data_IF_644386764037
#
_entry.id   IF_644386764037
#
_cell.length_a   1.000
_cell.length_b   1.000
_cell.length_c   1.000
_cell.angle_alpha   90.00
_cell.angle_beta   90.00
_cell.angle_gamma   90.00
#
_symmetry.space_group_name_H-M   'P 1'
#
loop_
_entity.id
_entity.type
_entity.pdbx_description
1 polymer ?
#
# COMPACT_ATOMS: atom_id res chain seq x y z
N UNK A 1 -8.24 1.48 21.98
CA UNK A 1 -8.14 0.78 20.95
C UNK A 1 -9.57 0.81 19.75
N UNK A 2 -10.47 0.24 20.22
CA UNK A 2 -11.98 0.82 19.08
C UNK A 2 -11.71 2.31 18.21
N UNK A 3 -10.95 3.08 18.58
CA UNK A 3 -11.12 4.08 17.72
C UNK A 3 -10.34 3.59 16.55
N UNK A 4 -9.23 3.07 16.88
CA UNK A 4 -8.31 3.03 15.74
C UNK A 4 -8.27 2.60 14.97
N UNK A 5 -8.68 0.94 14.86
CA UNK A 5 -9.71 -0.33 14.37
C UNK A 5 -10.50 0.38 13.26
N UNK A 6 -11.20 1.37 14.00
CA UNK A 6 -12.39 1.79 13.27
C UNK A 6 -12.10 2.26 12.23
N UNK A 7 -11.08 3.86 12.81
CA UNK A 7 -10.55 4.48 11.58
C UNK A 7 -9.65 3.65 10.59
N UNK A 8 -9.00 2.67 10.66
CA UNK A 8 -8.80 2.12 9.55
C UNK A 8 -9.52 0.92 8.89
N UNK A 9 -10.21 0.37 9.66
CA UNK A 9 -11.66 0.02 8.48
C UNK A 9 -12.39 1.13 7.84
N UNK A 10 -12.59 2.37 8.42
CA UNK A 10 -13.04 3.24 7.18
C UNK A 10 -12.23 3.79 6.59
N UNK A 11 -11.00 3.39 6.20
CA UNK A 11 -9.99 4.42 5.40
C UNK A 11 -9.68 3.26 4.70
N UNK A 12 -10.48 1.85 4.54
CA UNK A 12 -9.91 0.76 3.65
C UNK A 12 -11.69 -0.08 3.00
N UNK A 13 -12.73 1.00 2.85
CA UNK A 13 -13.83 0.83 2.61
C UNK A 13 -14.49 1.70 1.75
N UNK A 14 -15.45 1.04 0.31
CA UNK A 14 -15.80 1.91 -0.43
C UNK A 14 -14.95 3.52 -1.30
N UNK A 15 -15.68 3.98 -1.13
CA UNK A 15 -14.84 5.47 -2.28
C UNK A 15 -13.41 6.02 -1.42
N UNK A 16 -13.59 5.82 -0.40
CA UNK A 16 -12.09 6.33 0.63
C UNK A 16 -11.33 4.97 0.60
N UNK A 17 -12.03 3.98 0.45
CA UNK A 17 -10.60 3.09 0.11
C UNK A 17 -10.15 2.70 -1.12
N UNK A 18 -10.98 2.85 -1.90
CA UNK A 18 -10.37 3.58 -3.41
C UNK A 18 -9.06 4.38 -3.63
N UNK A 19 -9.46 6.01 -3.37
CA UNK A 19 -8.70 6.89 -2.99
C UNK A 19 -7.32 6.99 -2.15
N UNK A 20 -7.38 5.91 -1.18
CA UNK A 20 -6.22 5.80 -0.45
C UNK A 20 -5.20 4.82 -0.87
N UNK A 21 -6.12 3.89 -1.48
CA UNK A 21 -4.92 2.60 -2.41
C UNK A 21 -4.63 3.21 -3.39
N UNK A 22 -5.11 3.80 -4.26
CA UNK A 22 -4.91 5.22 -5.57
C UNK A 22 -3.76 5.68 -4.78
N UNK A 23 -3.90 6.58 -4.14
CA UNK A 23 -3.03 7.36 -3.26
C UNK A 23 -1.62 6.75 -3.40
N UNK A 24 -1.87 5.28 -2.59
CA UNK A 24 -0.72 4.81 -2.24
C UNK A 24 -0.06 4.22 -3.88
N UNK A 25 -0.54 3.79 -4.43
CA UNK A 25 0.00 3.61 -5.78
C UNK A 25 0.59 4.54 -6.91
N UNK A 26 -0.19 5.90 -6.82
CA UNK A 26 0.07 7.12 -7.49
C UNK A 26 1.90 7.77 -6.81
N UNK A 27 1.75 7.07 -5.53
CA UNK A 27 2.97 8.13 -4.86
C UNK A 27 4.07 7.24 -5.05
N UNK A 28 3.52 5.84 -5.01
CA UNK A 28 4.77 5.08 -5.11
C UNK A 28 5.26 5.45 -6.52
N UNK A 29 4.64 5.18 -7.58
CA UNK A 29 4.96 4.85 -8.87
C UNK A 29 6.14 6.40 -9.30
N UNK A 30 5.33 7.16 -8.68
CA UNK A 30 6.08 8.90 -8.80
C UNK A 30 7.30 8.77 -8.08
N UNK A 31 7.39 8.15 -7.11
CA UNK A 31 8.63 8.20 -5.98
C UNK A 31 9.71 7.18 -7.04
N UNK A 32 9.56 5.79 -7.11
CA UNK A 32 10.49 5.28 -8.32
C UNK A 32 10.77 6.28 -9.68
N UNK A 33 9.68 6.61 -10.13
CA UNK A 33 10.44 7.23 -11.13
C UNK A 33 10.84 8.78 -10.96
N UNK A 34 10.48 9.42 -10.16
CA UNK A 34 11.10 10.47 -9.80
C UNK A 34 12.42 10.41 -9.30
N UNK A 35 12.50 9.22 -8.23
CA UNK A 35 13.66 8.77 -7.15
C UNK A 35 13.46 9.58 -5.82
N UNK A 36 12.57 10.01 -5.98
CA UNK A 36 12.22 10.72 -4.32
C UNK A 36 11.67 10.23 -3.41
N UNK A 37 13.15 9.69 -2.14
CA UNK A 37 12.16 9.18 -0.82
C UNK A 37 11.09 9.75 0.44
N UNK A 38 10.89 10.54 -0.10
CA UNK A 38 10.18 11.42 0.83
C UNK A 38 8.88 10.47 0.25
N UNK A 39 8.47 10.83 -1.50
CA UNK A 39 7.31 10.14 -2.03
C UNK A 39 6.86 8.81 -1.50
N UNK A 40 7.85 8.03 -1.65
CA UNK A 40 7.99 6.32 -1.29
C UNK A 40 7.32 5.98 0.20
N UNK A 41 8.46 7.35 1.36
CA UNK A 41 7.56 7.78 2.81
C UNK A 41 5.88 7.43 2.93
N UNK A 42 5.54 8.67 1.90
CA UNK A 42 4.38 9.04 2.30
C UNK A 42 3.63 8.25 1.54
N UNK A 43 3.69 6.85 0.42
CA UNK A 43 2.93 6.02 -0.22
C UNK A 43 3.01 4.55 1.28
N UNK A 44 4.49 4.80 1.82
CA UNK A 44 4.37 3.76 3.26
C UNK A 44 3.13 3.75 4.21
N UNK A 45 3.48 5.57 4.43
CA UNK A 45 2.21 6.01 5.57
C UNK A 45 0.76 5.25 4.95
N UNK A 46 0.58 5.61 4.11
CA UNK A 46 -1.16 5.54 3.29
C UNK A 46 -1.43 3.77 2.62
N UNK A 47 -0.21 3.06 2.91
CA UNK A 47 -0.41 1.75 3.10
C UNK A 47 -0.50 1.36 3.99
N UNK A 48 -0.83 1.98 5.22
CA UNK A 48 -0.81 1.02 6.74
C UNK A 48 -2.66 0.96 6.74
N UNK A 49 -3.21 1.26 6.54
CA UNK A 49 -4.76 1.20 6.72
C UNK A 49 -4.85 -0.33 5.86
N UNK A 50 -4.50 -0.78 5.08
CA UNK A 50 -4.84 -1.78 4.37
C UNK A 50 -4.03 -3.01 4.70
N UNK A 51 -2.59 -2.81 5.69
CA UNK A 51 -2.36 -3.80 6.47
C UNK A 51 -2.73 -4.27 7.19
N UNK A 52 -3.31 -3.01 8.29
CA UNK A 52 -4.58 -3.56 9.01
C UNK A 52 -5.47 -5.00 9.09
N UNK A 53 -6.32 -4.19 7.68
CA UNK A 53 -7.59 -4.95 7.52
C UNK A 53 -7.31 -6.32 6.56
N UNK A 54 -6.48 -6.30 5.79
CA UNK A 54 -5.89 -7.46 5.06
C UNK A 54 -5.21 -8.24 5.64
N UNK A 55 -4.60 -7.67 6.87
CA UNK A 55 -3.67 -8.65 7.76
C UNK A 55 -4.11 -9.08 9.00
N UNK A 56 -5.49 -8.85 8.75
CA UNK A 56 -6.85 -9.98 9.60
C UNK A 56 -7.30 -11.01 9.17
N UNK A 57 -6.93 -11.35 7.61
CA UNK A 57 -7.26 -12.54 6.81
C UNK A 57 -6.15 -13.33 6.76
N UNK A 58 -6.84 -14.57 6.92
CA UNK A 58 -5.98 -15.76 6.76
C UNK A 58 -4.59 -16.06 6.64
N UNK A 59 -3.48 -16.50 7.87
CA UNK A 59 -2.26 -16.46 7.60
C UNK A 59 -1.41 -16.07 7.31
N UNK A 60 -1.76 -15.02 6.52
CA UNK A 60 -0.32 -14.09 5.51
C UNK A 60 -0.04 -13.24 6.41
N UNK A 61 -0.30 -13.00 7.73
CA UNK A 61 -1.03 -12.13 8.75
C UNK A 61 0.65 -11.36 8.49
N UNK A 62 1.86 -12.00 9.14
CA UNK A 62 3.22 -11.11 8.53
C UNK A 62 3.07 -10.93 7.71
N UNK A 63 3.42 -11.36 6.57
CA UNK A 63 3.75 -10.34 5.15
C UNK A 63 3.12 -9.63 4.59
N UNK A 64 1.59 -9.79 4.86
CA UNK A 64 0.67 -7.90 4.57
C UNK A 64 1.20 -6.97 5.74
N UNK A 65 1.82 -7.25 6.75
CA UNK A 65 1.85 -6.16 7.93
C UNK A 65 3.35 -5.71 7.81
N UNK A 66 4.43 -6.60 6.98
CA UNK A 66 5.85 -5.96 6.33
C UNK A 66 5.79 -5.01 5.43
N UNK A 67 4.53 -5.02 4.52
CA UNK A 67 4.28 -3.90 2.96
C UNK A 67 4.78 -2.89 3.37
N UNK A 68 4.70 -1.88 4.68
CA UNK A 68 4.90 -0.75 4.80
C UNK A 68 6.77 -0.55 4.91
N UNK A 69 6.96 -1.88 5.14
CA UNK A 69 8.56 -1.59 5.60
C UNK A 69 9.58 -1.79 4.35
N UNK A 70 8.27 -2.91 3.32
CA UNK A 70 9.28 -2.66 2.21
C UNK A 70 9.32 -1.73 1.21
N UNK A 71 8.43 -0.73 1.63
CA UNK A 71 8.36 0.53 0.90
C UNK A 71 9.12 1.62 1.50
N UNK A 72 9.54 1.15 2.87
CA UNK A 72 10.85 2.25 3.76
C UNK A 72 11.82 1.62 3.18
N UNK A 73 12.29 0.58 2.91
CA UNK A 73 13.13 -0.01 2.57
C UNK A 73 13.60 0.43 0.53
N UNK A 74 12.50 0.47 -0.03
CA UNK A 74 12.76 1.48 -1.02
C UNK A 74 12.94 2.79 -1.16
N UNK A 75 12.32 3.15 0.48
CA UNK A 75 12.66 4.77 0.33
C UNK A 75 14.24 4.65 0.94
N UNK A 76 14.80 4.13 1.44
CA UNK A 76 16.07 3.69 1.81
C UNK A 76 16.94 3.30 0.47
N UNK A 77 16.62 2.77 -0.40
CA UNK A 77 17.65 2.42 -1.25
C UNK A 77 17.42 3.57 -2.53
N UNK A 78 16.40 4.31 -2.66
CA UNK A 78 16.11 5.88 -3.67
C UNK A 78 17.32 6.10 -2.99
N UNK A 79 17.34 6.72 -1.43
CA UNK A 79 18.06 7.66 -0.98
C UNK A 79 19.67 7.11 -1.38
N UNK A 80 19.81 6.08 -1.40
CA UNK A 80 21.04 6.07 -1.38
C UNK A 80 21.80 5.33 -2.85
N UNK A 81 20.79 6.03 -4.18
CA UNK A 81 21.14 5.33 -5.02
C UNK A 81 20.95 4.58 -6.07
N UNK A 82 20.52 3.36 -4.55
CA UNK A 82 20.46 1.47 -5.36
C UNK A 82 19.16 1.18 -6.24
N UNK A 83 19.04 2.31 -7.41
CA UNK A 83 18.04 2.05 -8.71
C UNK A 83 17.00 0.61 -7.93
N UNK A 84 17.76 -0.46 -8.50
CA UNK A 84 17.50 -2.03 -9.00
C UNK A 84 16.78 -2.22 -7.84
N UNK A 85 17.42 -2.05 -6.49
CA UNK A 85 16.88 -2.52 -4.73
C UNK A 85 15.55 -1.56 -4.51
N UNK A 86 15.57 -0.11 -5.02
CA UNK A 86 14.27 1.00 -4.91
C UNK A 86 13.26 0.34 -5.82
N UNK A 87 13.67 -0.53 -6.95
CA UNK A 87 12.42 -1.06 -7.92
C UNK A 87 11.85 -2.45 -7.66
N UNK A 88 12.68 -3.17 -6.87
CA UNK A 88 12.23 -4.65 -6.84
C UNK A 88 11.42 -4.91 -5.13
N UNK A 89 12.09 -3.83 -3.77
CA UNK A 89 11.16 -4.37 -2.94
C UNK A 89 9.81 -3.81 -3.16
N UNK A 90 9.53 -2.65 -3.30
CA UNK A 90 7.81 -2.50 -3.54
C UNK A 90 7.47 -3.37 -4.47
N UNK A 91 7.50 -3.55 -4.98
CA UNK A 91 6.49 -4.58 -6.27
C UNK A 91 5.71 -5.71 -5.92
N UNK A 92 6.22 -6.33 -4.27
CA UNK A 92 5.06 -7.11 -3.87
C UNK A 92 3.48 -6.57 -3.42
N UNK A 93 4.25 -4.82 -1.91
CA UNK A 93 3.44 -3.90 -1.91
C UNK A 93 2.42 -3.30 -3.52
N UNK A 94 2.58 -2.74 -4.09
CA UNK A 94 2.04 -2.52 -5.21
C UNK A 94 1.23 -3.22 -6.01
N UNK A 95 1.33 -5.27 -6.15
CA UNK A 95 0.89 -5.53 -6.89
C UNK A 95 -0.21 -5.90 -5.65
N UNK A 96 0.02 -5.86 -4.32
CA UNK A 96 -1.08 -6.43 -3.23
C UNK A 96 -2.33 -5.09 -3.23
N UNK A 97 -1.90 -3.76 -3.41
CA UNK A 97 -2.73 -2.98 -3.15
C UNK A 97 -3.16 -2.80 -4.68
N UNK A 98 -2.66 -3.07 -5.85
CA UNK A 98 -3.01 -3.42 -6.91
C UNK A 98 -4.52 -4.29 -6.63
N UNK A 99 -4.09 -5.37 -6.38
CA UNK A 99 -5.24 -6.45 -6.34
C UNK A 99 -6.09 -5.81 -5.57
N UNK A 100 -6.37 -5.25 -4.57
CA UNK A 100 -6.95 -4.62 -3.53
C UNK A 100 -8.03 -3.84 -4.13
N UNK A 101 -7.59 -2.72 -5.19
CA UNK A 101 -8.18 -2.48 -5.87
C UNK A 101 -9.42 -2.85 -6.61
N UNK A 102 -8.79 -3.43 -7.59
CA UNK A 102 -9.91 -4.54 -8.30
C UNK A 102 -10.37 -5.02 -7.40
N UNK A 103 -10.33 -5.69 -6.44
CA UNK A 103 -11.39 -6.55 -5.55
C UNK A 103 -12.42 -4.99 -5.52
N UNK A 104 -12.35 -4.07 -4.66
CA UNK A 104 -13.50 -3.16 -4.50
C UNK A 104 -14.25 -2.69 -5.57
N UNK A 105 -13.32 -2.50 -6.91
CA UNK A 105 -14.01 -1.85 -8.09
C UNK A 105 -15.30 -3.29 -8.19
N UNK A 106 -14.65 -4.72 -8.55
CA UNK A 106 -15.42 -5.72 -8.65
C UNK A 106 -16.63 -5.67 -7.72
N UNK A 107 -16.58 -5.66 -6.44
CA UNK A 107 -17.40 -5.82 -5.12
C UNK A 107 -18.63 -4.72 -5.51
N UNK A 108 -18.26 -3.41 -5.82
CA UNK A 108 -19.53 -2.19 -6.04
C UNK A 108 -19.93 -2.23 -7.53
N UNK A 109 -19.69 -3.39 -8.78
CA UNK A 109 -20.21 -3.55 -9.54
C UNK A 109 -20.93 -5.49 -9.86
N UNK A 110 -21.71 -5.41 -9.43
CA UNK A 110 -22.39 -7.18 -9.19
C UNK A 110 -22.75 -7.54 -10.40
N UNK A 111 -21.96 -8.15 -11.19
CA UNK A 111 -22.58 -8.45 -12.78
C UNK A 111 -21.84 -8.84 -13.97
N UNK A 112 -20.49 -9.28 -13.84
CA UNK A 112 -19.43 -10.16 -13.49
C UNK A 112 -19.03 -11.36 -13.01
#
# INVERSE_FOLDING_TARGET
>A
MAWFDYLMATLTQGMVGVTVAGLTLVLMVIALVRSEPILMVLAAIFTMPFTHTWGAWSGILIAVRLLPLLQFGSAFAISKHETLIAWVLPIIPFLLVLSYLVRIVLAQFPGF
#
